data_IF_166060732371
#
_entry.id   IF_166060732371
#
_cell.length_a   1.000
_cell.length_b   1.000
_cell.length_c   1.000
_cell.angle_alpha   90.00
_cell.angle_beta   90.00
_cell.angle_gamma   90.00
#
_symmetry.space_group_name_H-M   'P 1'
#
loop_
_entity.id
_entity.type
_entity.pdbx_description
1 polymer ?
#
# COMPACT_ATOMS: atom_id res chain seq x y z
N UNK A 1 6.32 2.58 22.60
CA UNK A 1 6.50 1.23 21.44
C UNK A 1 5.10 1.68 20.76
N UNK A 2 4.63 1.81 19.27
CA UNK A 2 3.60 1.82 18.55
C UNK A 2 2.69 0.27 18.63
N UNK A 3 1.66 0.19 18.64
CA UNK A 3 1.00 -0.50 18.61
C UNK A 3 1.34 -1.49 17.10
N UNK A 4 0.68 -2.59 16.38
CA UNK A 4 1.10 -3.31 15.28
C UNK A 4 -0.22 -2.46 14.50
N UNK A 5 -1.48 -2.24 14.90
CA UNK A 5 -2.32 -1.40 13.95
C UNK A 5 -1.97 0.00 13.61
N UNK A 6 -1.54 0.76 14.41
CA UNK A 6 -1.01 2.26 13.94
C UNK A 6 0.32 2.20 13.53
N UNK A 7 1.03 0.94 13.06
CA UNK A 7 1.99 0.93 12.78
C UNK A 7 1.65 0.68 11.24
N UNK A 8 0.63 0.02 11.00
CA UNK A 8 0.19 -0.83 9.76
C UNK A 8 -0.49 0.68 9.49
N UNK A 9 -1.72 1.15 9.89
CA UNK A 9 -2.19 2.64 9.73
C UNK A 9 -1.14 3.87 8.96
N UNK A 10 -0.03 4.01 9.94
CA UNK A 10 1.11 4.40 9.67
C UNK A 10 1.85 4.33 7.86
N UNK A 11 1.71 3.39 8.01
CA UNK A 11 2.57 2.61 6.84
C UNK A 11 1.90 2.98 5.43
N UNK A 12 0.31 2.65 5.74
CA UNK A 12 -0.66 2.95 5.13
C UNK A 12 -0.84 4.01 3.82
N UNK A 13 -1.31 4.93 4.84
CA UNK A 13 -1.24 6.41 5.12
C UNK A 13 -0.41 7.20 4.40
N UNK A 14 1.19 6.54 4.79
CA UNK A 14 2.28 6.99 3.87
C UNK A 14 1.96 6.90 2.92
N UNK A 15 2.29 4.89 2.22
CA UNK A 15 2.11 4.62 0.72
C UNK A 15 1.11 5.49 -0.14
N UNK A 16 -0.04 5.56 0.83
CA UNK A 16 -1.65 6.47 -0.53
C UNK A 16 -0.70 7.48 -0.32
N UNK A 17 -0.71 7.95 0.21
CA UNK A 17 0.18 9.50 0.53
C UNK A 17 1.36 9.49 -0.70
N UNK A 18 2.17 8.78 -0.61
CA UNK A 18 3.38 8.77 -2.52
C UNK A 18 2.26 8.59 -3.48
N UNK A 19 1.06 7.64 -3.64
CA UNK A 19 -0.15 7.36 -4.97
C UNK A 19 0.00 8.53 -5.17
N UNK A 20 -0.83 9.33 -4.21
CA UNK A 20 -1.70 10.41 -4.52
C UNK A 20 -0.77 11.55 -5.00
N UNK A 21 0.71 11.81 -4.62
CA UNK A 21 1.27 12.85 -5.17
C UNK A 21 1.77 12.40 -6.18
N UNK A 22 2.36 11.32 -6.85
CA UNK A 22 2.36 10.26 -8.21
C UNK A 22 1.32 10.63 -9.55
N UNK A 23 0.20 10.70 -8.68
CA UNK A 23 -1.36 10.76 -9.26
C UNK A 23 -0.91 12.79 -9.72
N UNK A 24 -0.99 12.96 -8.89
CA UNK A 24 -1.19 14.84 -9.05
C UNK A 24 -0.04 14.95 -9.53
N UNK A 25 1.55 14.15 -9.55
CA UNK A 25 2.23 15.05 -10.44
C UNK A 25 2.16 14.46 -12.26
N UNK A 26 1.74 13.13 -12.37
CA UNK A 26 1.42 12.94 -13.87
C UNK A 26 0.43 12.56 -14.16
N UNK A 27 -0.14 13.24 -15.12
CA UNK A 27 -1.90 13.24 -15.62
C UNK A 27 -1.98 11.77 -16.30
N UNK A 28 -0.76 11.20 -17.10
CA UNK A 28 -1.57 10.22 -18.03
C UNK A 28 -1.48 9.35 -16.99
N UNK A 29 -1.03 8.87 -15.93
CA UNK A 29 -0.71 7.79 -14.78
C UNK A 29 -1.64 8.44 -13.70
N UNK A 30 -2.62 8.98 -13.70
CA UNK A 30 -3.26 9.87 -12.49
C UNK A 30 -4.46 8.94 -12.16
N UNK A 31 -5.14 8.35 -12.77
CA UNK A 31 -6.38 7.45 -12.13
C UNK A 31 -5.85 6.32 -11.73
N UNK A 32 -4.87 5.73 -12.26
CA UNK A 32 -4.35 4.62 -11.84
C UNK A 32 -3.86 4.89 -10.46
N UNK A 33 -2.58 5.74 -10.26
CA UNK A 33 -2.03 5.90 -9.09
C UNK A 33 -3.19 6.84 -7.67
N UNK A 34 -4.51 7.19 -8.20
CA UNK A 34 -5.53 7.71 -7.38
C UNK A 34 -6.09 6.36 -6.88
N UNK A 35 -6.68 5.59 -7.92
CA UNK A 35 -6.93 4.69 -7.20
C UNK A 35 -6.20 3.41 -6.49
N UNK A 36 -4.82 3.58 -6.96
CA UNK A 36 -4.20 3.28 -6.11
C UNK A 36 -3.88 3.26 -4.81
N UNK A 37 -3.92 4.83 -4.42
CA UNK A 37 -4.06 5.14 -2.55
C UNK A 37 -5.21 4.88 -2.20
N UNK A 38 -6.20 5.42 -3.03
CA UNK A 38 -7.84 4.88 -2.46
C UNK A 38 -7.67 3.10 -2.54
N UNK A 39 -7.47 2.60 -2.57
CA UNK A 39 -7.41 0.97 -2.41
C UNK A 39 -6.65 0.74 -1.09
N UNK A 40 -5.38 1.26 -0.68
CA UNK A 40 -5.12 1.71 0.18
C UNK A 40 -5.70 1.57 1.53
N UNK A 41 -6.45 3.16 1.11
CA UNK A 41 -6.83 3.16 2.27
C UNK A 41 -8.28 2.48 2.79
N UNK A 42 -9.03 2.25 1.38
CA UNK A 42 -10.05 1.01 1.70
C UNK A 42 -9.70 -0.42 2.23
N UNK A 43 -8.33 -0.72 2.24
CA UNK A 43 -7.86 -2.17 2.36
C UNK A 43 -7.74 -1.71 4.28
N UNK A 44 -6.81 -1.01 4.36
CA UNK A 44 -6.95 -1.09 6.12
C UNK A 44 -8.02 -0.31 6.86
N UNK A 45 -9.36 0.34 6.24
CA UNK A 45 -10.36 0.65 6.15
C UNK A 45 -11.34 -0.78 6.75
N UNK A 46 -11.35 -1.24 5.96
CA UNK A 46 -11.64 -2.72 5.79
C UNK A 46 -11.46 -3.94 6.81
N UNK A 47 -9.46 -3.76 7.23
CA UNK A 47 -9.13 -4.76 7.85
C UNK A 47 -9.22 -3.86 9.35
N UNK A 48 -9.68 -2.80 9.63
CA UNK A 48 -9.64 -2.35 11.25
C UNK A 48 -11.18 -1.78 11.54
N UNK A 49 -11.83 -1.77 10.89
CA UNK A 49 -12.43 -0.29 10.94
C UNK A 49 -14.12 -0.80 10.88
N UNK A 50 -13.81 -2.00 9.91
CA UNK A 50 -15.37 -2.75 9.18
C UNK A 50 -15.92 -3.77 10.13
N UNK A 51 -16.70 -3.37 11.32
CA UNK A 51 -17.11 -4.68 11.74
C UNK A 51 -17.87 -5.38 10.98
N UNK A 52 -18.88 -5.41 10.23
CA UNK A 52 -19.55 -6.33 9.44
C UNK A 52 -18.51 -7.65 8.63
N UNK A 53 -17.06 -6.76 8.47
CA UNK A 53 -15.96 -7.94 8.03
C UNK A 53 -15.28 -8.31 8.35
N UNK A 54 -15.83 -8.34 10.24
CA UNK A 54 -14.64 -9.34 11.15
C UNK A 54 -14.65 -10.55 10.73
N UNK A 55 -15.34 -11.38 10.99
CA UNK A 55 -15.54 -12.58 10.01
C UNK A 55 -14.46 -12.83 9.01
N UNK A 56 -13.99 -11.90 8.22
CA UNK A 56 -13.45 -11.86 6.96
C UNK A 56 -12.07 -11.46 7.13
N UNK A 57 -12.10 -11.40 8.27
CA UNK A 57 -10.03 -10.56 8.23
C UNK A 57 -8.94 -11.27 7.62
N UNK A 58 -9.23 -12.34 8.29
CA UNK A 58 -8.25 -13.46 7.56
C UNK A 58 -8.03 -12.75 5.81
N UNK A 59 -9.43 -13.14 5.29
CA UNK A 59 -9.68 -13.04 3.81
C UNK A 59 -8.92 -11.63 3.28
N UNK A 60 -9.16 -10.42 4.05
CA UNK A 60 -9.11 -9.15 3.67
C UNK A 60 -7.68 -8.86 3.95
N UNK A 61 -6.89 -9.42 4.76
CA UNK A 61 -5.17 -9.43 5.40
C UNK A 61 -4.32 -10.12 4.04
N UNK A 62 -5.06 -11.09 3.88
CA UNK A 62 -4.53 -11.73 2.43
C UNK A 62 -4.68 -11.07 1.34
N UNK A 63 -6.19 -10.57 0.60
CA UNK A 63 -5.69 -9.53 -0.09
C UNK A 63 -4.86 -8.18 0.07
N UNK A 64 -4.84 -7.78 1.46
CA UNK A 64 -4.42 -6.91 1.17
C UNK A 64 -2.71 -7.18 1.34
N UNK A 65 -1.93 -8.10 1.69
CA UNK A 65 -1.14 -8.87 1.37
C UNK A 65 -0.58 -8.87 -0.03
N UNK A 66 -1.59 -9.66 -0.95
CA UNK A 66 -1.26 -9.82 -2.17
C UNK A 66 -1.27 -7.88 -2.83
N UNK A 67 -2.10 -7.37 -2.73
CA UNK A 67 -2.23 -6.00 -3.13
C UNK A 67 -1.27 -5.50 -3.33
N UNK A 68 -0.29 -5.08 -2.20
CA UNK A 68 1.09 -4.58 -1.47
C UNK A 68 1.74 -5.00 -2.27
N UNK A 69 2.02 -6.31 -2.39
CA UNK A 69 2.62 -7.41 -3.22
C UNK A 69 2.86 -7.16 -4.61
N UNK A 70 1.29 -6.70 -5.50
CA UNK A 70 0.78 -6.37 -6.82
C UNK A 70 1.91 -5.05 -6.93
N UNK A 71 2.09 -3.49 -5.83
CA UNK A 71 1.93 -2.50 -6.32
C UNK A 71 4.36 -2.59 -6.15
N UNK A 72 4.51 -3.39 -5.63
CA UNK A 72 5.97 -3.54 -5.33
C UNK A 72 6.36 -3.95 -6.34
N UNK A 73 5.91 -5.00 -6.92
CA UNK A 73 6.54 -5.88 -8.47
C UNK A 73 6.35 -4.81 -9.46
N UNK A 74 5.31 -4.16 -9.59
CA UNK A 74 4.71 -3.05 -10.95
C UNK A 74 5.83 -2.01 -10.71
N UNK A 75 6.20 -1.92 -10.08
CA UNK A 75 7.16 -0.28 -9.84
C UNK A 75 8.42 -1.47 -10.07
N UNK A 76 8.98 -2.49 -9.99
CA UNK A 76 9.72 -2.95 -9.89
C UNK A 76 10.09 -3.23 -11.57
N UNK A 77 9.18 -3.65 -11.79
CA UNK A 77 8.96 -3.91 -13.46
C UNK A 77 9.11 -2.96 -14.57
N UNK A 78 8.01 -1.92 -13.84
CA UNK A 78 8.34 -0.56 -14.40
C UNK A 78 9.38 0.42 -14.44
N UNK A 79 10.21 0.62 -13.32
CA UNK A 79 11.28 1.30 -13.41
C UNK A 79 12.44 0.23 -14.08
N UNK A 80 12.24 -0.72 -14.43
CA UNK A 80 13.38 -1.59 -14.96
C UNK A 80 13.37 -1.33 -16.73
N UNK A 81 11.86 -1.50 -17.42
CA UNK A 81 11.27 -0.61 -18.48
C UNK A 81 11.52 0.76 -18.57
N UNK A 82 11.06 1.68 -17.92
CA UNK A 82 11.44 2.96 -18.45
C UNK A 82 12.52 3.25 -17.74
N UNK A 83 13.36 2.85 -17.04
CA UNK A 83 14.77 3.74 -16.42
C UNK A 83 14.58 4.56 -15.51
N UNK A 84 13.07 5.08 -15.15
CA UNK A 84 12.80 6.19 -14.19
C UNK A 84 12.32 5.69 -12.82
N UNK A 85 12.91 5.81 -11.95
CA UNK A 85 13.03 5.35 -10.46
C UNK A 85 11.92 6.07 -10.20
N UNK A 86 11.47 7.14 -10.39
CA UNK A 86 10.93 8.57 -9.47
C UNK A 86 11.63 8.74 -8.23
N UNK A 87 12.61 8.87 -8.04
CA UNK A 87 13.63 9.07 -6.26
C UNK A 87 13.35 10.62 -6.54
N UNK A 88 13.74 10.50 -5.03
CA UNK A 88 13.96 9.37 -3.89
C UNK A 88 12.42 8.55 -3.16
N UNK A 89 11.44 9.42 -3.80
CA UNK A 89 9.81 8.96 -3.47
C UNK A 89 9.85 7.32 -3.63
N UNK A 90 10.12 6.89 -4.97
CA UNK A 90 9.65 5.97 -5.37
C UNK A 90 10.59 4.68 -4.90
N UNK A 91 11.32 4.79 -4.18
CA UNK A 91 12.43 3.42 -3.61
C UNK A 91 11.93 3.79 -2.21
N UNK A 92 11.97 4.87 -1.32
CA UNK A 92 11.30 4.97 0.21
C UNK A 92 9.94 4.51 -0.03
N UNK A 93 9.39 4.57 -0.62
CA UNK A 93 7.97 3.87 -0.65
C UNK A 93 7.62 2.71 -0.74
N UNK A 94 8.83 1.76 -1.68
CA UNK A 94 8.60 0.43 -1.97
C UNK A 94 9.50 -0.08 -0.44
N UNK A 95 10.09 0.99 -0.03
CA UNK A 95 10.93 0.20 1.29
C UNK A 95 9.25 0.22 2.78
N UNK A 96 8.57 1.13 2.54
CA UNK A 96 7.56 1.45 2.98
C UNK A 96 6.72 0.45 2.93
N UNK A 97 6.14 -0.18 1.62
CA UNK A 97 5.37 -0.78 1.48
C UNK A 97 6.43 -2.48 1.85
N UNK A 98 7.51 -2.89 1.70
CA UNK A 98 8.14 -4.07 2.27
C UNK A 98 7.72 -4.51 3.58
N UNK A 99 7.81 -2.96 4.65
CA UNK A 99 7.58 -3.04 5.93
C UNK A 99 6.27 -3.32 6.15
N UNK A 100 5.26 -2.55 5.73
CA UNK A 100 3.90 -3.08 5.54
C UNK A 100 3.60 -4.54 5.58
N UNK A 101 3.77 -4.96 4.39
CA UNK A 101 3.47 -6.50 4.18
C UNK A 101 4.43 -7.40 5.26
N UNK A 102 5.61 -6.81 5.69
CA UNK A 102 6.02 -7.48 6.92
C UNK A 102 4.77 -7.49 8.01
N UNK A 103 4.51 -6.51 8.16
CA UNK A 103 3.95 -6.33 9.53
C UNK A 103 1.82 -6.67 9.15
N UNK A 104 1.62 -6.85 8.18
CA UNK A 104 0.44 -7.67 7.71
C UNK A 104 0.88 -9.10 8.11
N UNK A 105 2.04 -9.84 7.33
CA UNK A 105 2.47 -11.14 7.17
C UNK A 105 2.15 -11.57 9.02
N UNK A 106 2.72 -10.86 9.98
CA UNK A 106 3.18 -11.28 11.16
C UNK A 106 1.85 -10.95 12.12
N UNK A 107 1.03 -10.07 11.05
CA UNK A 107 -0.68 -10.21 11.84
C UNK A 107 -1.33 -10.92 11.59
N UNK A 108 -1.26 -12.22 12.77
CA UNK A 108 -1.63 -13.37 12.70
C UNK A 108 -3.53 -12.99 13.73
N UNK A 109 -4.51 -12.87 12.73
CA UNK A 109 -5.88 -12.57 13.07
C UNK A 109 -6.06 -13.93 12.82
#
# INVERSE_FOLDING_TARGET
>A
MFSRMNQIIALTAFTAGVHFSRAAADPEIRILFLLNGLGYFALVWAYFFAPQLASRRSLIRKIYLGYTTVTILFYGIWAAMSGDWTLPLGPIDKIAEIILLFQLWKDKV
#
